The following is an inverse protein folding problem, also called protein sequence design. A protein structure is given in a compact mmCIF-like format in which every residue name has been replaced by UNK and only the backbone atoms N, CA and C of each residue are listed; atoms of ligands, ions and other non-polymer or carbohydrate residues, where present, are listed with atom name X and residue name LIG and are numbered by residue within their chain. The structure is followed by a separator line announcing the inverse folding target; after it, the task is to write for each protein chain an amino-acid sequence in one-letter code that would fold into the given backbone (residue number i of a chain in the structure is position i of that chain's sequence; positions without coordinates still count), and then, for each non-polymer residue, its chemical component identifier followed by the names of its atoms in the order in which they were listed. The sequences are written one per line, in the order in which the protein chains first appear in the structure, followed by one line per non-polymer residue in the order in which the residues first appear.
data_IF_802830006038
#
_entry.id   IF_802830006038
#
_cell.length_a   1.000
_cell.length_b   1.000
_cell.length_c   1.000
_cell.angle_alpha   90.00
_cell.angle_beta   90.00
_cell.angle_gamma   90.00
#
_symmetry.space_group_name_H-M   'P 1'
#
loop_
_entity.id
_entity.type
_entity.pdbx_description
1 polymer ?
#
# COMPACT_ATOMS: atom_id res chain seq x y z
N UNK A 1 -4.24 51.33 -51.52
CA UNK A 1 -5.45 51.10 -50.35
C UNK A 1 -5.62 49.64 -50.65
N UNK A 2 -5.39 49.47 -49.27
CA UNK A 2 -5.65 47.59 -48.97
C UNK A 2 -6.75 47.49 -48.20
N UNK A 3 -7.44 47.06 -48.37
CA UNK A 3 -9.00 46.77 -47.61
C UNK A 3 -8.56 45.53 -46.87
N UNK A 4 -9.05 45.62 -45.63
CA UNK A 4 -8.21 45.00 -44.41
C UNK A 4 -9.60 44.24 -43.65
N UNK A 5 -10.78 43.71 -44.44
CA UNK A 5 -11.83 43.20 -43.83
C UNK A 5 -12.00 41.50 -44.42
N UNK A 6 -11.63 40.97 -44.21
CA UNK A 6 -11.67 39.07 -43.61
C UNK A 6 -10.95 38.71 -42.93
N UNK A 7 -11.68 38.60 -41.18
CA UNK A 7 -11.50 37.91 -40.17
C UNK A 7 -12.05 36.68 -40.66
N UNK A 8 -11.04 35.69 -40.92
CA UNK A 8 -11.27 34.09 -41.26
C UNK A 8 -12.10 33.26 -39.58
N UNK A 9 -13.22 32.80 -40.00
CA UNK A 9 -13.96 32.68 -38.70
C UNK A 9 -13.05 31.47 -37.77
N UNK A 10 -12.37 31.02 -38.04
CA UNK A 10 -11.67 29.98 -37.64
C UNK A 10 -10.74 30.36 -36.31
N UNK A 11 -11.07 31.39 -35.61
CA UNK A 11 -10.68 31.94 -34.22
C UNK A 11 -11.78 32.38 -33.86
N UNK A 12 -12.69 32.26 -33.91
CA UNK A 12 -13.95 32.24 -32.53
C UNK A 12 -13.75 31.48 -31.64
N UNK A 13 -12.81 31.44 -30.68
CA UNK A 13 -13.11 31.03 -29.70
C UNK A 13 -14.24 31.18 -28.82
N UNK A 14 -15.42 30.16 -29.40
CA UNK A 14 -16.45 30.59 -28.23
C UNK A 14 -16.35 29.63 -27.02
N UNK A 15 -16.05 30.24 -26.01
CA UNK A 15 -16.44 29.43 -24.76
C UNK A 15 -17.76 29.03 -24.55
N UNK A 16 -17.80 27.69 -24.91
CA UNK A 16 -18.36 26.53 -24.49
C UNK A 16 -18.95 26.67 -23.02
N UNK A 17 -19.67 27.36 -22.03
CA UNK A 17 -20.31 26.87 -21.26
C UNK A 17 -20.68 25.63 -20.53
N UNK A 18 -20.15 24.82 -21.18
CA UNK A 18 -20.57 23.50 -20.84
C UNK A 18 -19.68 22.66 -19.91
N UNK A 19 -18.52 23.14 -19.02
CA UNK A 19 -17.57 22.90 -18.41
C UNK A 19 -17.38 21.51 -18.39
N UNK A 20 -17.54 20.76 -19.40
CA UNK A 20 -16.98 19.42 -19.99
C UNK A 20 -15.78 19.00 -19.86
N UNK A 21 -14.98 18.19 -19.39
CA UNK A 21 -13.79 17.68 -19.71
C UNK A 21 -13.61 17.11 -21.37
N UNK A 22 -13.79 17.77 -22.33
CA UNK A 22 -13.74 17.41 -23.62
C UNK A 22 -12.83 17.21 -24.04
N UNK A 23 -12.31 15.49 -23.93
CA UNK A 23 -11.01 14.75 -24.12
C UNK A 23 -9.88 14.43 -23.19
N UNK A 24 -10.62 14.50 -22.20
CA UNK A 24 -9.51 14.08 -20.44
C UNK A 24 -8.29 14.74 -20.75
N UNK A 25 -7.85 15.76 -21.38
CA UNK A 25 -6.38 16.42 -21.28
C UNK A 25 -5.94 16.98 -19.90
N UNK A 26 -6.70 16.63 -18.90
CA UNK A 26 -6.28 17.38 -17.53
C UNK A 26 -5.78 15.87 -17.22
N UNK A 27 -5.04 15.62 -16.20
CA UNK A 27 -4.75 14.59 -15.94
C UNK A 27 -5.07 14.34 -14.56
N UNK A 28 -5.80 13.51 -14.42
CA UNK A 28 -7.03 13.03 -13.13
C UNK A 28 -6.51 12.24 -12.54
N UNK A 29 -5.82 12.73 -11.24
CA UNK A 29 -5.35 11.84 -9.90
C UNK A 29 -6.02 11.08 -9.27
N UNK A 30 -6.73 10.02 -8.69
CA UNK A 30 -7.52 9.99 -7.61
C UNK A 30 -7.20 9.14 -6.68
N UNK A 31 -6.90 10.19 -5.07
CA UNK A 31 -6.15 9.43 -4.13
C UNK A 31 -7.41 7.98 -4.29
N UNK A 32 -6.22 6.74 -3.54
CA UNK A 32 -6.89 6.01 -2.78
C UNK A 32 -5.85 5.55 -1.45
N UNK A 33 -5.46 6.25 -0.96
CA UNK A 33 -5.06 6.25 0.53
C UNK A 33 -5.95 5.49 1.61
N UNK A 34 -6.64 5.69 1.83
CA UNK A 34 -7.95 5.43 2.38
C UNK A 34 -7.95 4.26 2.71
N UNK A 35 -8.26 3.82 0.87
CA UNK A 35 -9.34 2.30 0.69
C UNK A 35 -7.49 1.44 1.16
N UNK A 36 -6.38 1.51 0.85
CA UNK A 36 -5.26 0.75 0.56
C UNK A 36 -5.32 0.75 2.15
N UNK A 37 -5.24 1.42 3.16
CA UNK A 37 -4.93 1.64 4.28
C UNK A 37 -5.95 0.68 5.23
N UNK A 38 -7.39 1.00 4.82
CA UNK A 38 -8.24 -0.02 4.90
C UNK A 38 -8.19 -1.31 4.88
N UNK A 39 -7.44 -1.45 3.80
CA UNK A 39 -7.31 -2.90 3.10
C UNK A 39 -5.70 -3.51 3.70
N UNK A 40 -5.02 -3.10 4.22
CA UNK A 40 -3.82 -3.44 5.22
C UNK A 40 -4.36 -3.73 6.58
N UNK A 41 -5.64 -2.74 7.19
CA UNK A 41 -5.67 -2.72 8.52
C UNK A 41 -6.40 -4.71 8.38
N UNK A 42 -6.99 -5.02 7.29
CA UNK A 42 -8.19 -5.94 6.78
C UNK A 42 -6.71 -7.34 6.81
N UNK A 43 -6.04 -7.07 6.37
CA UNK A 43 -5.27 -8.29 5.52
C UNK A 43 -4.24 -8.50 7.32
N UNK A 44 -3.84 -7.58 7.58
CA UNK A 44 -2.88 -7.76 8.59
C UNK A 44 -3.71 -7.69 10.39
N UNK A 45 -4.31 -7.39 10.16
CA UNK A 45 -5.67 -7.89 11.65
C UNK A 45 -5.57 -9.48 11.91
N UNK A 46 -4.89 -9.50 13.38
CA UNK A 46 -4.80 -10.98 14.15
C UNK A 46 -3.86 -11.89 12.83
N UNK A 47 -3.45 -11.92 12.27
CA UNK A 47 -2.62 -12.25 11.27
C UNK A 47 -1.64 -13.47 12.23
N UNK A 48 -2.12 -14.31 12.02
CA UNK A 48 -1.11 -15.70 12.67
C UNK A 48 0.76 -16.00 12.13
N UNK A 49 1.45 -16.03 12.21
CA UNK A 49 2.88 -16.42 11.67
C UNK A 49 3.01 -17.46 12.50
N UNK A 50 3.64 -18.25 11.47
CA UNK A 50 4.22 -19.50 11.68
C UNK A 50 5.75 -19.07 11.86
N UNK A 51 6.56 -19.55 13.12
CA UNK A 51 7.23 -19.52 13.23
C UNK A 51 8.53 -20.80 13.17
N UNK A 52 8.02 -21.31 11.88
CA UNK A 52 9.05 -22.52 11.77
C UNK A 52 8.43 -23.94 12.62
N UNK A 53 7.77 -23.94 12.31
CA UNK A 53 6.96 -25.57 13.77
C UNK A 53 7.58 -25.24 15.09
N UNK A 54 8.01 -24.57 15.44
CA UNK A 54 8.89 -23.76 16.82
C UNK A 54 7.56 -24.14 17.51
N UNK A 55 7.46 -24.15 18.76
CA UNK A 55 6.07 -24.37 19.75
C UNK A 55 5.89 -22.98 20.28
N UNK A 56 4.66 -21.96 20.00
CA UNK A 56 4.79 -20.65 20.60
C UNK A 56 3.93 -20.10 19.69
N UNK A 57 3.27 -18.66 20.31
CA UNK A 57 2.30 -17.96 19.37
C UNK A 57 2.58 -16.73 19.22
N UNK A 58 2.83 -16.51 17.95
CA UNK A 58 3.22 -15.27 17.18
C UNK A 58 1.78 -14.85 16.52
N UNK A 59 1.71 -13.40 16.35
CA UNK A 59 0.77 -13.06 15.69
C UNK A 59 1.16 -11.37 15.30
N UNK A 60 0.32 -10.79 14.07
CA UNK A 60 0.20 -9.36 13.80
C UNK A 60 -0.91 -9.26 14.75
N UNK A 61 -0.86 -8.33 15.37
CA UNK A 61 -1.91 -7.80 16.43
C UNK A 61 -2.66 -6.74 15.45
N UNK A 62 -2.38 -5.59 14.36
CA UNK A 62 -2.85 -4.93 14.03
C UNK A 62 -1.84 -3.81 13.46
N UNK A 63 -2.67 -3.13 12.47
CA UNK A 63 -1.33 -1.87 11.49
C UNK A 63 -1.79 -1.04 12.63
N UNK A 64 -0.44 -0.19 13.04
CA UNK A 64 -0.46 0.86 13.82
C UNK A 64 -0.65 2.39 12.94
N UNK A 65 0.60 2.24 12.05
CA UNK A 65 0.29 3.69 11.21
C UNK A 65 0.72 2.89 9.47
N UNK A 66 0.31 3.71 8.30
CA UNK A 66 0.88 3.62 7.45
C UNK A 66 0.90 5.34 7.04
N UNK A 67 2.21 5.52 6.16
CA UNK A 67 2.43 6.90 5.78
C UNK A 67 3.23 6.59 4.22
N UNK A 68 3.16 7.50 3.27
CA UNK A 68 3.17 7.69 2.38
C UNK A 68 1.74 7.75 1.77
N UNK A 69 1.41 7.97 0.47
CA UNK A 69 0.76 8.30 -0.66
C UNK A 69 0.18 6.91 -1.27
N UNK A 70 -0.72 6.76 -1.86
CA UNK A 70 -1.05 5.78 -2.60
C UNK A 70 -2.39 6.43 -3.78
N UNK A 71 -2.27 6.02 -5.47
CA UNK A 71 -3.06 6.99 -6.25
C UNK A 71 -3.17 6.34 -7.00
N UNK A 72 -4.20 6.58 -8.05
CA UNK A 72 -4.92 5.41 -9.46
C UNK A 72 -4.96 6.87 -10.26
N UNK A 73 -3.83 6.38 -11.45
CA UNK A 73 -3.84 7.86 -12.59
C UNK A 73 -4.72 6.99 -13.97
N UNK A 74 -5.42 7.63 -14.75
CA UNK A 74 -6.07 6.81 -15.87
C UNK A 74 -4.79 7.36 -17.24
N UNK A 75 -4.37 5.82 -17.38
CA UNK A 75 -3.72 6.30 -18.86
C UNK A 75 -3.89 6.27 -19.88
N UNK A 76 -3.57 6.16 -20.95
CA UNK A 76 -4.14 6.04 -22.57
C UNK A 76 -4.72 4.70 -22.35
N UNK A 77 -6.05 4.89 -23.43
CA UNK A 77 -6.84 3.55 -23.11
C UNK A 77 -7.36 2.99 -22.14
N UNK A 78 -7.68 4.26 -21.20
CA UNK A 78 -9.11 3.73 -19.58
C UNK A 78 -8.22 3.01 -19.31
N UNK A 79 -7.04 2.58 -18.95
CA UNK A 79 -6.16 1.66 -18.04
C UNK A 79 -5.41 2.76 -16.49
N UNK A 80 -6.34 2.24 -15.57
CA UNK A 80 -6.18 2.89 -14.18
C UNK A 80 -4.60 2.40 -14.16
N UNK A 81 -3.64 2.91 -13.44
CA UNK A 81 -2.03 2.49 -12.76
C UNK A 81 -2.27 3.01 -11.75
N UNK A 82 -2.48 2.16 -10.38
CA UNK A 82 -1.97 2.49 -8.96
C UNK A 82 -0.58 3.02 -8.73
N UNK A 83 -0.25 4.39 -8.65
CA UNK A 83 1.20 4.53 -7.80
C UNK A 83 1.08 4.15 -6.14
N UNK A 84 2.07 3.87 -5.67
CA UNK A 84 1.95 3.84 -4.47
C UNK A 84 3.68 3.46 -3.99
N UNK A 85 3.57 4.79 -2.89
CA UNK A 85 4.88 4.70 -1.99
C UNK A 85 4.31 4.51 -0.56
N UNK A 86 4.53 3.69 0.37
CA UNK A 86 4.32 3.01 1.50
C UNK A 86 5.16 2.89 2.33
N UNK A 87 5.20 3.67 3.67
CA UNK A 87 5.81 2.86 4.89
C UNK A 87 4.80 2.37 5.83
N UNK A 88 4.98 0.91 6.50
CA UNK A 88 4.08 0.38 7.34
C UNK A 88 4.70 0.15 8.58
N UNK A 89 3.86 0.78 9.91
CA UNK A 89 4.43 0.27 11.06
C UNK A 89 3.12 -0.75 11.61
N UNK A 90 3.48 -2.02 11.41
CA UNK A 90 2.62 -3.15 12.33
C UNK A 90 2.98 -3.51 13.86
N UNK A 91 2.08 -3.63 14.59
CA UNK A 91 2.37 -4.46 16.07
C UNK A 91 2.06 -6.00 15.98
N UNK A 92 3.40 -6.81 16.54
CA UNK A 92 3.36 -7.97 16.78
C UNK A 92 3.16 -7.76 18.25
N UNK A 93 2.66 -9.33 18.55
CA UNK A 93 2.79 -10.09 19.90
C UNK A 93 3.25 -11.49 19.67
N UNK A 94 4.17 -11.93 20.89
CA UNK A 94 4.39 -13.59 20.36
C UNK A 94 4.61 -14.04 21.64
N UNK A 95 3.94 -15.58 22.39
CA UNK A 95 4.41 -16.30 23.44
C UNK A 95 4.71 -17.11 22.95
N UNK A 96 6.25 -17.31 23.94
CA UNK A 96 7.33 -18.73 24.04
C UNK A 96 6.27 -19.86 24.13
N UNK A 97 6.73 -20.66 24.20
CA UNK A 97 5.94 -22.10 24.83
C UNK A 97 6.79 -22.56 26.09
N UNK A 98 5.62 -22.30 27.06
CA UNK A 98 6.51 -22.33 28.55
C UNK A 98 6.35 -21.26 28.89
N UNK A 99 5.84 -20.15 28.49
CA UNK A 99 6.09 -18.85 29.45
C UNK A 99 5.22 -18.64 29.10
N UNK A 100 3.95 -17.78 30.16
CA UNK A 100 3.01 -17.43 30.44
C UNK A 100 2.94 -16.08 30.06
N UNK A 101 4.55 -15.11 29.70
CA UNK A 101 4.37 -13.67 29.33
C UNK A 101 4.38 -13.35 27.86
N UNK A 102 3.95 -12.39 27.50
CA UNK A 102 3.41 -12.29 26.04
C UNK A 102 5.31 -11.24 25.85
N UNK A 103 5.62 -11.48 24.29
CA UNK A 103 6.47 -10.06 24.11
C UNK A 103 5.70 -9.29 23.25
N UNK A 104 6.10 -8.26 23.03
CA UNK A 104 5.11 -7.40 21.95
C UNK A 104 6.16 -6.35 21.52
N UNK A 105 5.89 -6.29 20.08
CA UNK A 105 7.13 -5.35 19.29
C UNK A 105 5.94 -4.53 18.32
N UNK A 106 6.96 -4.05 17.45
CA UNK A 106 6.57 -3.41 16.04
C UNK A 106 7.70 -3.85 14.72
N UNK A 107 6.79 -4.00 13.65
CA UNK A 107 7.72 -4.01 12.69
C UNK A 107 7.43 -2.77 11.68
N UNK A 108 8.13 -2.68 11.16
CA UNK A 108 8.49 -1.35 9.88
C UNK A 108 8.67 -1.98 8.83
N UNK A 109 7.80 -1.62 7.97
CA UNK A 109 7.75 -2.32 6.36
C UNK A 109 8.54 -0.90 5.88
N UNK A 110 9.59 -0.44 4.97
CA UNK A 110 9.53 0.59 4.40
C UNK A 110 10.16 0.24 3.32
N UNK A 111 10.25 1.00 1.76
CA UNK A 111 10.23 1.04 0.67
C UNK A 111 8.63 0.12 -0.05
N UNK A 112 7.93 0.16 0.38
CA UNK A 112 6.88 -0.73 -0.03
C UNK A 112 6.19 0.45 -1.35
N UNK A 113 6.81 0.71 -2.72
CA UNK A 113 6.62 1.67 -3.33
C UNK A 113 5.97 0.08 -4.87
N UNK A 114 5.66 1.18 -5.67
CA UNK A 114 5.04 0.12 -7.01
C UNK A 114 6.04 0.00 -7.96
N UNK A 115 7.18 0.79 -8.04
CA UNK A 115 8.21 0.66 -8.02
C UNK A 115 9.21 -0.49 -8.06
N UNK A 116 9.09 -1.24 -6.60
CA UNK A 116 10.07 -1.94 -6.09
C UNK A 116 9.89 -3.46 -5.85
N UNK A 117 10.73 -4.21 -6.03
CA UNK A 117 10.12 -5.63 -5.90
C UNK A 117 10.50 -6.04 -4.48
N UNK A 118 9.87 -7.55 -4.20
CA UNK A 118 9.97 -7.78 -3.03
C UNK A 118 11.32 -7.99 -1.98
N UNK A 119 12.63 -7.94 -3.15
CA UNK A 119 13.64 -7.92 -2.39
C UNK A 119 14.18 -6.46 -1.74
N UNK A 120 13.33 -5.63 -2.39
CA UNK A 120 13.66 -3.64 -2.07
C UNK A 120 13.38 -3.56 -0.91
N UNK A 121 12.41 -4.52 -0.14
CA UNK A 121 11.27 -4.03 1.05
C UNK A 121 12.58 -3.96 2.37
N UNK A 122 12.56 -3.33 3.02
CA UNK A 122 12.82 -2.84 4.20
C UNK A 122 12.72 -3.47 5.51
N UNK A 123 13.07 -4.07 6.28
CA UNK A 123 11.91 -4.64 7.23
C UNK A 123 12.90 -4.48 8.65
N UNK A 124 12.70 -3.82 9.67
CA UNK A 124 12.76 -3.50 10.93
C UNK A 124 12.32 -4.13 12.09
N UNK A 125 12.78 -5.24 12.43
CA UNK A 125 12.20 -6.02 13.80
C UNK A 125 12.17 -4.83 15.22
N UNK A 126 11.60 -4.77 15.69
CA UNK A 126 11.74 -4.21 17.27
C UNK A 126 11.08 -5.07 18.42
N UNK A 127 11.50 -5.03 19.42
CA UNK A 127 10.67 -5.76 20.60
C UNK A 127 10.68 -4.15 21.60
N UNK A 128 9.62 -4.34 21.95
CA UNK A 128 8.61 -3.04 22.50
C UNK A 128 8.67 -3.43 24.78
N UNK A 129 7.80 -5.15 24.74
CA UNK A 129 7.82 -5.37 25.64
C UNK A 129 8.02 -6.83 25.90
N UNK A 130 8.03 -7.43 27.38
CA UNK A 130 8.14 -8.87 27.54
C UNK A 130 9.50 -8.71 28.77
N UNK A 131 9.73 -9.90 28.98
CA UNK A 131 10.51 -10.24 29.80
C UNK A 131 12.20 -10.44 28.56
N UNK A 132 13.35 -10.28 29.65
CA UNK A 132 14.64 -9.61 29.24
C UNK A 132 15.14 -11.19 28.02
N UNK A 133 15.10 -12.10 28.76
CA UNK A 133 15.10 -13.67 28.49
C UNK A 133 14.24 -13.76 26.98
N UNK A 134 12.81 -13.74 27.22
CA UNK A 134 12.26 -13.91 26.38
C UNK A 134 12.47 -12.79 24.77
N UNK A 135 12.91 -12.09 25.06
CA UNK A 135 13.09 -10.49 23.97
C UNK A 135 13.77 -10.55 22.87
N UNK A 136 14.80 -11.69 23.15
CA UNK A 136 16.12 -11.47 21.97
C UNK A 136 15.91 -13.21 21.28
N UNK A 137 14.54 -13.85 21.53
CA UNK A 137 14.76 -15.05 21.52
C UNK A 137 13.00 -15.19 20.25
N UNK A 138 12.06 -14.13 20.61
CA UNK A 138 11.37 -13.99 20.11
C UNK A 138 11.52 -12.66 18.72
N UNK A 139 12.41 -11.96 19.42
CA UNK A 139 12.84 -11.04 17.61
C UNK A 139 13.09 -11.99 16.83
N UNK A 140 14.09 -13.15 17.40
CA UNK A 140 15.42 -13.84 16.34
C UNK A 140 13.78 -14.35 15.26
N UNK A 141 13.06 -14.81 16.55
CA UNK A 141 11.97 -15.92 15.36
C UNK A 141 11.31 -14.79 14.79
N UNK A 142 10.77 -13.44 14.88
CA UNK A 142 10.40 -12.70 14.09
C UNK A 142 10.65 -12.92 12.92
N UNK A 143 12.10 -12.04 13.02
CA UNK A 143 13.28 -11.70 11.96
C UNK A 143 13.49 -12.85 10.70
N UNK A 144 13.07 -14.03 11.43
CA UNK A 144 13.71 -15.31 10.45
C UNK A 144 12.52 -15.83 9.40
N UNK A 145 11.11 -15.38 9.99
CA UNK A 145 9.56 -16.19 9.59
C UNK A 145 9.03 -15.21 9.48
N UNK A 146 9.05 -13.86 10.33
CA UNK A 146 7.88 -13.11 9.31
C UNK A 146 7.62 -12.98 8.53
N UNK A 147 9.14 -12.18 7.73
CA UNK A 147 8.87 -11.34 6.43
C UNK A 147 8.28 -12.19 5.34
N UNK A 148 8.46 -13.27 4.92
CA UNK A 148 7.87 -14.17 3.76
C UNK A 148 6.21 -14.15 4.06
N UNK A 149 6.16 -14.31 5.15
CA UNK A 149 4.61 -14.39 5.47
C UNK A 149 3.67 -12.75 5.16
N UNK A 150 4.50 -11.85 5.74
CA UNK A 150 3.82 -9.88 5.18
C UNK A 150 4.31 -9.88 3.98
N UNK A 151 5.29 -10.24 3.07
CA UNK A 151 5.30 -9.87 1.85
C UNK A 151 4.25 -10.90 0.90
N UNK A 152 3.83 -12.35 1.69
CA UNK A 152 2.40 -12.44 0.81
C UNK A 152 1.28 -12.06 0.64
N UNK A 153 1.14 -11.01 2.49
CA UNK A 153 -0.16 -10.52 2.10
C UNK A 153 0.24 -9.24 1.56
N UNK A 154 1.23 -8.28 1.69
CA UNK A 154 1.21 -7.07 0.61
C UNK A 154 1.24 -7.31 -0.90
N UNK A 155 1.64 -8.73 -1.21
CA UNK A 155 1.11 -9.39 -2.74
C UNK A 155 -0.14 -9.63 -3.10
N UNK A 156 -1.18 -9.71 -1.96
CA UNK A 156 -2.41 -10.14 -2.32
C UNK A 156 -2.77 -8.30 -2.49
N UNK A 157 -2.42 -7.62 -1.57
CA UNK A 157 -3.00 -6.06 -2.41
C UNK A 157 -2.28 -5.34 -3.48
N UNK A 158 -1.11 -5.94 -4.07
CA UNK A 158 -0.30 -5.61 -5.10
C UNK A 158 -1.40 -6.13 -6.05
N UNK A 159 -1.69 -7.29 -5.90
CA UNK A 159 -2.29 -8.43 -7.55
C UNK A 159 -3.72 -7.51 -7.30
N UNK A 160 -4.39 -7.18 -6.13
CA UNK A 160 -5.93 -5.97 -6.00
C UNK A 160 -5.31 -5.00 -7.02
N UNK A 161 -4.49 -3.97 -6.22
CA UNK A 161 -4.24 -2.73 -7.18
C UNK A 161 -4.02 -2.76 -8.46
N UNK A 162 -3.41 -3.84 -8.86
CA UNK A 162 -3.05 -4.74 -10.28
C UNK A 162 -4.66 -5.00 -11.29
N UNK A 163 -5.42 -5.48 -10.58
CA UNK A 163 -6.48 -6.32 -11.39
C UNK A 163 -7.45 -4.65 -11.66
N UNK A 164 -7.53 -3.36 -10.74
CA UNK A 164 -8.00 -2.51 -10.76
C UNK A 164 -8.42 -1.69 -12.51
N UNK A 165 -6.81 -1.66 -12.90
CA UNK A 165 -6.14 -1.21 -14.23
C UNK A 165 -6.92 -2.50 -15.50
N UNK A 166 -7.67 -3.11 -15.10
CA UNK A 166 -7.69 -4.00 -15.95
C UNK A 166 -9.33 -4.47 -16.01
N UNK A 167 -10.41 -3.14 -15.24
CA UNK A 167 -11.71 -3.26 -15.62
C UNK A 167 -11.65 -2.66 -16.32
N UNK A 168 -12.39 -2.76 -17.21
CA UNK A 168 -13.61 -2.19 -18.33
C UNK A 168 -14.00 -0.85 -17.62
N UNK A 169 -14.59 0.50 -18.69
CA UNK A 169 -15.43 1.22 -17.71
C UNK A 169 -17.11 0.90 -17.73
N UNK A 170 -17.49 0.91 -17.38
CA UNK A 170 -19.22 0.80 -17.17
C UNK A 170 -19.29 1.40 -18.72
N UNK A 171 -20.17 0.77 -19.78
CA UNK A 171 -20.75 1.13 -20.63
C UNK A 171 -21.65 2.11 -20.74
#
# INVERSE_FOLDING_TARGET
MATWDQRDPRWLVEQRADGRNVNQWHWEEKSIKGKVQDRLSELFSDLALDIGGKPGSFKISSLKETSGDASLNVRKGNKLLAIYDLKLTLAWEGQLAGSEERVTGTVKVDEFASASDEDDYLFEFLVDGGAADAKEQARRLMANHAKPQIIRQLLVLVRELSSIGSTPPPS
#
